data_IF_290575511323
#
_entry.id   IF_290575511323
#
_cell.length_a   1.000
_cell.length_b   1.000
_cell.length_c   1.000
_cell.angle_alpha   90.00
_cell.angle_beta   90.00
_cell.angle_gamma   90.00
#
_symmetry.space_group_name_H-M   'P 1'
#
loop_
_entity.id
_entity.type
_entity.pdbx_description
1 polymer ?
#
# COMPACT_ATOMS: atom_id res chain seq x y z
N UNK A 1 -9.53 -57.33 29.79
CA UNK A 1 -9.99 -57.00 28.57
C UNK A 1 -10.58 -55.26 28.72
N UNK A 2 -10.81 -54.97 29.55
CA UNK A 2 -11.11 -53.48 30.02
C UNK A 2 -10.06 -52.76 29.82
N UNK A 3 -9.05 -52.78 30.21
CA UNK A 3 -7.65 -51.86 30.07
C UNK A 3 -7.35 -51.82 28.54
N UNK A 4 -7.23 -52.93 28.28
CA UNK A 4 -6.95 -52.84 26.49
C UNK A 4 -7.91 -51.98 26.15
N UNK A 5 -9.28 -52.12 26.15
CA UNK A 5 -10.15 -51.34 25.52
C UNK A 5 -10.09 -49.43 25.85
N UNK A 6 -9.65 -49.55 26.89
CA UNK A 6 -9.32 -47.75 27.73
C UNK A 6 -8.65 -47.59 27.26
N UNK A 7 -7.14 -48.48 26.88
CA UNK A 7 -5.78 -47.57 26.16
C UNK A 7 -6.07 -47.19 24.62
N UNK A 8 -7.15 -48.04 23.80
CA UNK A 8 -7.23 -48.19 22.20
C UNK A 8 -7.91 -46.99 22.28
N UNK A 9 -9.37 -46.39 22.80
CA UNK A 9 -10.17 -45.13 23.41
C UNK A 9 -9.41 -43.85 23.55
N UNK A 10 -8.62 -44.54 24.75
CA UNK A 10 -7.41 -42.77 24.64
C UNK A 10 -6.38 -42.83 23.74
N UNK A 11 -5.50 -43.69 22.87
CA UNK A 11 -4.91 -43.55 21.93
C UNK A 11 -5.85 -43.26 20.56
N UNK A 12 -6.88 -43.25 20.14
CA UNK A 12 -7.79 -42.96 19.15
C UNK A 12 -8.27 -41.70 19.56
N UNK A 13 -8.35 -41.37 20.65
CA UNK A 13 -8.95 -39.52 20.93
C UNK A 13 -7.68 -38.76 20.61
N UNK A 14 -6.46 -39.18 21.37
CA UNK A 14 -5.37 -38.48 21.12
C UNK A 14 -5.03 -38.31 19.53
N UNK A 15 -4.84 -39.31 18.77
CA UNK A 15 -4.71 -39.13 17.38
C UNK A 15 -5.72 -38.32 16.39
N UNK A 16 -7.20 -38.33 17.25
CA UNK A 16 -7.99 -37.29 16.65
C UNK A 16 -7.90 -36.10 16.92
N UNK A 17 -7.59 -36.09 18.23
CA UNK A 17 -7.25 -34.36 18.46
C UNK A 17 -5.26 -33.46 18.40
N UNK A 18 -5.17 -34.79 17.55
CA UNK A 18 -3.19 -33.86 16.94
C UNK A 18 -3.67 -33.77 15.62
N UNK A 19 -4.47 -34.81 15.12
CA UNK A 19 -4.96 -34.59 13.59
C UNK A 19 -5.79 -32.97 13.30
N UNK A 20 -7.10 -32.89 14.15
CA UNK A 20 -7.32 -32.25 14.00
C UNK A 20 -6.70 -30.47 14.79
N UNK A 21 -6.05 -30.65 15.42
CA UNK A 21 -5.32 -29.55 15.41
C UNK A 21 -3.99 -29.23 14.45
N UNK A 22 -3.16 -30.17 13.46
CA UNK A 22 -2.71 -30.13 12.56
C UNK A 22 -3.61 -29.44 11.35
N UNK A 23 -4.91 -30.06 11.44
CA UNK A 23 -5.56 -29.70 10.59
C UNK A 23 -5.95 -27.81 10.44
N UNK A 24 -6.25 -27.68 11.72
CA UNK A 24 -6.05 -26.51 12.44
C UNK A 24 -5.28 -25.19 11.74
N UNK A 25 -3.90 -25.73 12.50
CA UNK A 25 -2.69 -24.74 11.73
C UNK A 25 -2.45 -24.97 10.20
N UNK A 26 -2.53 -25.88 9.71
CA UNK A 26 -2.64 -25.92 8.14
C UNK A 26 -3.61 -24.95 7.72
N UNK A 27 -4.60 -25.20 7.86
CA UNK A 27 -6.23 -24.10 7.63
C UNK A 27 -5.65 -22.74 8.43
N UNK A 28 -5.16 -21.87 8.78
CA UNK A 28 -4.44 -21.23 9.80
C UNK A 28 -3.36 -19.86 8.73
N UNK A 29 -2.23 -21.45 8.35
CA UNK A 29 -1.24 -21.17 7.46
C UNK A 29 -1.76 -20.61 6.39
N UNK A 30 -2.61 -21.85 5.52
CA UNK A 30 -2.77 -21.22 4.14
C UNK A 30 -3.79 -19.87 3.85
N UNK A 31 -4.42 -19.57 4.98
CA UNK A 31 -5.40 -18.58 5.29
C UNK A 31 -4.44 -17.25 5.27
N UNK A 32 -2.82 -16.66 6.42
CA UNK A 32 -2.43 -16.17 6.01
C UNK A 32 -1.70 -16.27 5.07
N UNK A 33 -1.19 -16.85 4.06
CA UNK A 33 -0.51 -17.30 2.57
C UNK A 33 -1.52 -16.56 1.96
N UNK A 34 -2.46 -16.67 1.79
CA UNK A 34 -4.08 -16.62 0.73
C UNK A 34 -3.97 -14.46 1.10
N UNK A 35 -3.77 -14.19 2.39
CA UNK A 35 -3.71 -12.85 2.74
C UNK A 35 -2.60 -11.76 2.20
N UNK A 36 -1.59 -12.55 1.88
CA UNK A 36 -0.38 -11.99 1.60
C UNK A 36 -0.11 -11.93 0.27
N UNK A 37 -0.46 -13.37 -0.89
CA UNK A 37 -0.08 -13.52 -1.78
C UNK A 37 -0.21 -12.42 -2.64
N UNK A 38 -1.87 -11.48 -2.69
CA UNK A 38 -1.72 -10.31 -3.68
C UNK A 38 -0.81 -9.35 -3.27
N UNK A 39 -0.71 -8.79 -2.25
CA UNK A 39 0.59 -7.69 -2.12
C UNK A 39 1.86 -8.17 -2.90
N UNK A 40 1.90 -9.82 -2.31
CA UNK A 40 3.93 -9.76 -2.22
C UNK A 40 3.59 -9.95 -3.88
N UNK A 41 2.60 -10.49 -4.59
CA UNK A 41 2.99 -10.59 -6.44
C UNK A 41 2.98 -8.84 -6.58
N UNK A 42 2.00 -7.69 -6.52
CA UNK A 42 2.47 -6.55 -6.54
C UNK A 42 3.79 -6.08 -6.52
N UNK A 43 4.08 -6.45 -5.11
CA UNK A 43 5.74 -6.12 -4.80
C UNK A 43 6.99 -6.82 -5.42
N UNK A 44 6.70 -7.91 -6.24
CA UNK A 44 7.44 -9.14 -7.09
C UNK A 44 7.13 -8.42 -8.27
N UNK A 45 6.24 -7.70 -8.68
CA UNK A 45 6.25 -6.86 -10.36
C UNK A 45 6.70 -5.48 -9.95
N UNK A 46 6.82 -4.89 -8.78
CA UNK A 46 7.67 -3.70 -8.91
C UNK A 46 8.82 -4.04 -8.70
N UNK A 47 9.56 -4.73 -8.00
CA UNK A 47 10.93 -5.21 -8.07
C UNK A 47 11.41 -5.24 -9.63
N UNK A 48 10.35 -6.64 -10.44
CA UNK A 48 10.86 -6.60 -12.00
C UNK A 48 11.33 -5.40 -12.48
N UNK A 49 10.03 -4.51 -12.47
CA UNK A 49 9.90 -3.29 -12.86
C UNK A 49 11.11 -2.47 -12.42
N UNK A 50 12.00 -2.07 -11.28
CA UNK A 50 12.91 -1.96 -11.11
C UNK A 50 14.03 -2.09 -11.81
N UNK A 51 13.76 -3.16 -11.88
CA UNK A 51 15.09 -4.27 -12.27
C UNK A 51 15.16 -3.93 -13.52
N UNK A 52 14.10 -3.74 -14.71
CA UNK A 52 14.35 -2.98 -16.49
C UNK A 52 14.68 -1.54 -16.40
N UNK A 53 13.95 -0.61 -14.89
CA UNK A 53 14.17 0.22 -15.12
C UNK A 53 15.67 0.68 -14.94
N UNK A 54 16.28 -0.75 -14.18
CA UNK A 54 18.01 -0.26 -14.35
C UNK A 54 18.54 -1.11 -15.66
N UNK A 55 18.30 -1.64 -15.79
CA UNK A 55 18.92 -2.53 -17.20
C UNK A 55 18.69 -0.94 -17.93
N UNK A 56 17.48 -0.42 -18.31
CA UNK A 56 17.87 1.15 -19.05
C UNK A 56 18.74 1.94 -18.97
N UNK A 57 18.69 2.89 -17.56
CA UNK A 57 19.54 3.00 -17.03
C UNK A 57 21.17 3.00 -17.38
N UNK A 58 21.53 0.95 -17.18
CA UNK A 58 23.03 0.79 -17.87
C UNK A 58 22.96 0.99 -19.09
N UNK A 59 21.92 1.04 -20.12
CA UNK A 59 21.82 1.27 -21.71
C UNK A 59 22.28 2.95 -21.84
N UNK A 60 21.80 3.48 -21.23
CA UNK A 60 21.45 5.58 -20.83
C UNK A 60 23.19 5.37 -20.56
N UNK A 61 23.46 4.92 -20.03
CA UNK A 61 24.73 5.21 -19.18
C UNK A 61 26.19 4.82 -19.95
N UNK A 62 25.92 3.94 -20.73
CA UNK A 62 26.86 3.63 -21.88
C UNK A 62 28.29 4.48 -22.49
N UNK A 63 28.88 4.81 -22.27
CA UNK A 63 30.26 5.59 -23.03
C UNK A 63 29.84 6.92 -22.20
N UNK A 64 29.00 7.40 -20.78
CA UNK A 64 29.39 7.94 -20.48
C UNK A 64 30.18 7.82 -18.87
N UNK A 65 31.48 8.75 -18.58
CA UNK A 65 31.77 8.51 -17.42
C UNK A 65 31.12 9.18 -16.46
N UNK A 66 30.98 8.35 -15.55
CA UNK A 66 30.25 8.41 -14.05
C UNK A 66 31.45 9.62 -12.85
N UNK A 67 30.78 10.16 -12.75
CA UNK A 67 31.33 11.11 -11.41
C UNK A 67 31.59 10.26 -10.29
N UNK A 68 32.10 10.63 -9.17
CA UNK A 68 32.12 9.99 -8.17
C UNK A 68 30.99 9.74 -7.11
N UNK A 69 30.09 11.00 -7.47
CA UNK A 69 28.39 11.19 -6.86
C UNK A 69 27.59 10.44 -7.68
N UNK A 70 28.15 10.64 -9.01
CA UNK A 70 26.97 9.46 -9.77
C UNK A 70 26.95 7.70 -9.30
N UNK A 71 28.11 7.36 -9.15
CA UNK A 71 28.95 6.27 -8.86
C UNK A 71 28.17 5.61 -7.57
N UNK A 72 28.17 6.68 -7.00
CA UNK A 72 27.94 6.49 -5.47
C UNK A 72 25.65 6.51 -5.52
N UNK A 73 25.64 6.93 -6.41
CA UNK A 73 24.13 6.87 -6.63
C UNK A 73 23.14 5.63 -7.16
N UNK A 74 24.05 5.53 -8.23
CA UNK A 74 24.11 4.12 -8.75
C UNK A 74 24.36 2.81 -8.19
N UNK A 75 25.38 2.72 -7.44
CA UNK A 75 25.48 1.49 -6.30
C UNK A 75 24.70 1.21 -5.08
N UNK A 76 23.90 2.69 -4.97
CA UNK A 76 22.54 2.63 -3.98
C UNK A 76 21.43 2.49 -4.87
N UNK A 77 21.57 2.39 -6.16
CA UNK A 77 20.28 2.00 -6.87
C UNK A 77 20.34 0.57 -7.14
N UNK A 78 21.52 -0.03 -7.20
CA UNK A 78 21.35 -1.85 -7.18
C UNK A 78 21.58 -2.78 -6.05
N UNK A 79 22.23 -1.62 -4.84
CA UNK A 79 21.86 -2.02 -3.52
C UNK A 79 20.05 -1.88 -3.50
N UNK A 80 19.56 -1.13 -3.41
CA UNK A 80 18.10 -0.65 -3.29
C UNK A 80 17.67 -2.22 -3.85
N UNK A 81 17.92 -2.28 -5.59
CA UNK A 81 17.30 -3.49 -6.14
C UNK A 81 17.66 -4.82 -5.32
N UNK A 82 18.29 -4.88 -4.90
CA UNK A 82 18.71 -6.59 -3.99
C UNK A 82 17.99 -6.44 -2.95
N UNK A 83 18.07 -5.75 -2.09
CA UNK A 83 17.56 -5.10 -0.84
C UNK A 83 15.85 -5.72 -1.09
N UNK A 84 15.09 -4.78 -2.21
CA UNK A 84 13.80 -4.92 -2.30
C UNK A 84 13.33 -6.61 -3.01
N UNK A 85 14.40 -6.86 -3.61
CA UNK A 85 13.94 -8.49 -4.23
C UNK A 85 14.05 -9.23 -2.79
N UNK A 86 14.96 -9.33 -1.92
CA UNK A 86 14.93 -9.72 -0.72
C UNK A 86 13.91 -9.73 0.44
N UNK A 87 13.69 -8.55 0.55
CA UNK A 87 12.71 -8.14 1.44
C UNK A 87 11.14 -8.35 0.88
N UNK A 88 10.36 -8.40 -0.55
CA UNK A 88 9.81 -8.59 -1.39
C UNK A 88 9.21 -10.63 -1.41
N UNK A 89 10.97 -10.94 -0.65
CA UNK A 89 10.46 -12.78 -0.54
C UNK A 89 10.21 -12.81 0.53
N UNK A 90 10.80 -12.18 0.89
CA UNK A 90 10.06 -12.58 2.91
C UNK A 90 8.94 -12.02 3.12
N UNK A 91 8.08 -11.29 2.27
CA UNK A 91 6.80 -10.74 3.13
C UNK A 91 6.12 -12.52 3.53
N UNK A 92 5.91 -11.92 5.04
CA UNK A 92 4.85 -12.90 5.66
C UNK A 92 3.54 -11.90 6.26
N UNK A 93 3.61 -10.69 5.93
CA UNK A 93 2.47 -10.18 6.45
C UNK A 93 1.80 -9.17 5.17
N UNK A 94 0.67 -8.70 5.44
CA UNK A 94 0.19 -7.52 4.03
C UNK A 94 0.90 -6.04 4.27
N UNK A 95 0.91 -5.55 5.65
CA UNK A 95 1.83 -4.44 6.22
C UNK A 95 3.47 -4.67 5.81
N UNK A 96 4.29 -5.54 5.87
CA UNK A 96 4.75 -5.68 5.71
C UNK A 96 5.96 -5.45 4.36
N UNK A 97 4.89 -5.03 3.12
CA UNK A 97 5.06 -4.43 2.39
C UNK A 97 5.77 -2.78 2.20
N UNK A 98 5.40 -2.20 3.14
CA UNK A 98 5.46 -0.42 3.42
C UNK A 98 7.37 -0.64 3.18
N UNK A 99 7.72 -1.70 3.98
CA UNK A 99 9.36 -1.86 4.26
C UNK A 99 9.48 -1.97 1.95
N UNK A 100 9.36 -2.71 1.53
CA UNK A 100 9.23 -3.31 0.04
C UNK A 100 9.17 -2.01 -0.44
N UNK A 101 8.13 -1.06 -0.48
CA UNK A 101 8.32 0.12 -1.03
C UNK A 101 8.72 1.25 -0.78
N UNK A 102 9.15 1.39 0.60
CA UNK A 102 9.84 2.42 0.75
C UNK A 102 11.66 2.32 0.13
N UNK A 103 12.35 1.12 -0.07
CA UNK A 103 13.36 0.66 -1.02
C UNK A 103 13.32 0.93 -2.20
N UNK A 104 12.17 0.35 -3.01
CA UNK A 104 11.73 0.72 -4.33
C UNK A 104 11.88 2.40 -4.37
N UNK A 105 11.21 3.39 -4.10
CA UNK A 105 11.05 4.73 -4.12
C UNK A 105 13.12 5.36 -3.66
N UNK A 106 13.82 4.65 -2.83
CA UNK A 106 14.64 5.11 -2.51
C UNK A 106 15.76 4.77 -3.90
N UNK A 107 15.26 3.31 -4.65
CA UNK A 107 16.05 2.89 -5.62
C UNK A 107 15.98 3.79 -6.89
N UNK A 108 14.61 3.99 -7.37
CA UNK A 108 13.94 4.96 -8.43
C UNK A 108 14.63 6.52 -7.76
N UNK A 109 14.76 6.86 -6.61
CA UNK A 109 15.26 8.44 -6.29
C UNK A 109 16.83 8.25 -6.88
N UNK A 110 17.78 7.47 -6.66
CA UNK A 110 18.69 7.05 -6.76
C UNK A 110 19.17 7.30 -8.23
N UNK A 111 18.28 6.21 -9.22
CA UNK A 111 18.49 6.31 -10.77
C UNK A 111 18.11 7.92 -11.36
N UNK A 112 17.24 8.74 -10.17
CA UNK A 112 16.85 9.70 -11.00
C UNK A 112 17.84 11.08 -10.79
N UNK A 113 18.33 10.81 -9.67
CA UNK A 113 19.95 11.24 -9.39
C UNK A 113 21.28 10.92 -10.20
N UNK A 114 21.26 9.80 -10.74
CA UNK A 114 22.57 9.93 -11.58
C UNK A 114 22.01 10.32 -13.13
N UNK A 115 20.75 10.34 -13.42
CA UNK A 115 20.44 10.90 -14.54
C UNK A 115 21.00 12.32 -14.64
N UNK A 116 20.28 12.61 -13.45
CA UNK A 116 20.51 14.40 -13.13
C UNK A 116 21.87 15.03 -13.15
N UNK A 117 22.86 13.79 -12.50
CA UNK A 117 24.61 13.95 -12.47
C UNK A 117 24.94 14.24 -14.01
N UNK A 118 24.62 13.13 -14.78
CA UNK A 118 24.77 12.72 -15.91
C UNK A 118 24.26 13.91 -16.99
N UNK A 119 23.29 14.38 -16.51
CA UNK A 119 23.18 15.56 -17.75
C UNK A 119 23.34 16.91 -17.33
N UNK A 120 24.50 17.00 -15.73
CA UNK A 120 24.62 17.90 -15.21
C UNK A 120 23.24 19.26 -14.33
N UNK A 121 21.96 18.47 -14.44
CA UNK A 121 21.05 19.14 -13.86
C UNK A 121 21.33 19.01 -12.77
N UNK A 122 20.61 20.29 -11.88
CA UNK A 122 20.34 19.88 -10.54
C UNK A 122 19.44 18.75 -9.99
N UNK A 123 19.86 18.43 -8.91
CA UNK A 123 19.69 16.68 -8.07
C UNK A 123 17.83 17.46 -8.04
N UNK A 124 17.49 15.87 -8.19
CA UNK A 124 15.83 16.22 -8.59
C UNK A 124 15.23 16.52 -6.62
N UNK A 125 13.71 16.50 -6.40
CA UNK A 125 13.63 16.66 -5.16
C UNK A 125 12.57 15.61 -5.13
N UNK A 126 13.25 14.92 -3.79
CA UNK A 126 12.20 13.58 -3.75
C UNK A 126 10.83 14.03 -3.48
N UNK A 127 9.99 13.53 -4.09
CA UNK A 127 8.51 13.52 -4.63
C UNK A 127 7.82 12.20 -4.22
N UNK A 128 6.73 12.53 -3.89
CA UNK A 128 6.28 10.87 -4.02
C UNK A 128 6.30 9.73 -5.27
N UNK A 129 5.95 8.95 -5.79
CA UNK A 129 5.67 8.54 -7.04
C UNK A 129 4.38 8.52 -7.57
N UNK A 130 4.33 8.46 -9.03
CA UNK A 130 3.13 8.93 -9.83
C UNK A 130 1.84 7.76 -9.38
N UNK A 131 0.74 8.67 -8.75
CA UNK A 131 -0.35 8.17 -8.09
C UNK A 131 -1.09 7.11 -8.82
N UNK A 132 -0.97 7.19 -10.10
CA UNK A 132 -1.66 6.51 -11.13
C UNK A 132 -0.92 4.95 -11.09
N UNK A 133 0.51 5.14 -11.19
CA UNK A 133 0.84 3.55 -11.11
C UNK A 133 2.62 3.58 -10.46
N UNK A 134 2.74 3.80 -9.13
CA UNK A 134 4.30 3.68 -8.87
C UNK A 134 4.88 3.34 -9.30
N UNK A 135 4.90 2.50 -10.70
CA UNK A 135 5.93 1.87 -11.20
C UNK A 135 6.61 2.77 -12.20
N UNK A 136 6.08 3.96 -12.64
CA UNK A 136 6.21 5.09 -13.67
C UNK A 136 7.09 5.86 -13.14
N UNK A 137 7.45 5.96 -11.57
CA UNK A 137 8.47 6.34 -10.91
C UNK A 137 8.15 7.53 -10.18
N UNK A 138 9.12 8.76 -10.08
CA UNK A 138 9.14 9.60 -9.55
C UNK A 138 7.50 10.56 -10.23
N UNK A 139 6.94 11.37 -9.03
CA UNK A 139 5.98 12.47 -9.71
C UNK A 139 6.39 13.59 -10.15
N UNK A 140 6.35 14.25 -11.41
CA UNK A 140 6.79 15.78 -11.50
C UNK A 140 6.25 17.03 -11.12
N UNK A 141 4.76 16.69 -10.52
CA UNK A 141 4.03 17.50 -10.40
C UNK A 141 2.67 16.90 -10.01
N UNK A 142 1.77 17.90 -8.99
CA UNK A 142 0.48 17.14 -8.22
C UNK A 142 -0.52 17.87 -9.86
N UNK A 143 -1.94 17.14 -10.15
CA UNK A 143 -2.52 17.37 -11.23
C UNK A 143 -3.67 16.92 -10.44
N UNK A 144 -4.59 18.31 -10.56
CA UNK A 144 -6.32 17.81 -10.01
C UNK A 144 -6.40 16.67 -11.41
N UNK A 145 -7.11 15.66 -10.20
CA UNK A 145 -7.90 14.62 -10.54
C UNK A 145 -9.01 14.31 -10.21
N UNK A 146 -10.29 14.14 -11.27
CA UNK A 146 -11.52 13.85 -10.40
C UNK A 146 -12.05 12.25 -10.68
N UNK A 147 -11.69 11.32 -10.37
CA UNK A 147 -12.00 9.51 -10.26
C UNK A 147 -13.92 9.94 -10.50
N UNK A 148 -14.18 8.66 -11.43
CA UNK A 148 -15.03 8.46 -11.93
C UNK A 148 -16.43 8.24 -10.51
N UNK A 149 -16.85 9.26 -10.38
CA UNK A 149 -18.01 9.59 -9.20
C UNK A 149 -17.58 10.01 -7.88
N UNK A 150 -16.39 10.90 -7.74
CA UNK A 150 -15.81 11.05 -7.48
C UNK A 150 -15.38 12.93 -6.95
N UNK A 151 -14.97 13.26 -5.81
CA UNK A 151 -14.43 14.54 -6.06
C UNK A 151 -13.39 14.77 -6.63
N UNK A 152 -12.44 16.08 -6.97
CA UNK A 152 -11.65 16.74 -7.72
C UNK A 152 -10.34 16.63 -6.76
N UNK A 153 -9.37 16.39 -6.80
CA UNK A 153 -8.19 16.25 -6.07
C UNK A 153 -6.74 16.55 -6.51
N UNK A 154 -5.94 17.01 -6.33
CA UNK A 154 -4.51 16.84 -6.14
C UNK A 154 -3.96 15.96 -6.29
N UNK A 155 -3.43 15.00 -6.96
CA UNK A 155 -2.45 13.50 -7.08
C UNK A 155 -0.95 13.87 -7.75
N UNK A 156 -0.19 13.31 -7.46
CA UNK A 156 1.40 13.62 -7.47
C UNK A 156 1.41 12.67 -8.60
N UNK A 157 1.61 13.17 -9.79
CA UNK A 157 1.73 12.60 -11.05
C UNK A 157 3.38 12.65 -11.84
N UNK A 158 3.74 11.39 -12.52
CA UNK A 158 4.53 11.62 -13.71
C UNK A 158 4.81 12.12 -15.08
N UNK A 159 5.98 12.92 -15.58
CA UNK A 159 5.49 13.84 -16.70
C UNK A 159 4.33 12.93 -17.63
N UNK A 160 4.06 11.74 -17.97
CA UNK A 160 3.52 11.13 -18.46
C UNK A 160 1.82 11.33 -18.47
N UNK A 161 1.57 11.27 -17.61
CA UNK A 161 0.28 10.96 -16.65
C UNK A 161 0.22 13.18 -16.43
N UNK A 162 0.85 13.65 -15.89
CA UNK A 162 0.24 15.43 -16.17
C UNK A 162 0.25 15.54 -17.87
N UNK A 163 0.53 15.31 -18.68
CA UNK A 163 0.60 15.56 -20.22
C UNK A 163 -0.99 14.88 -20.53
N UNK A 164 -1.15 13.39 -19.83
CA UNK A 164 -2.23 12.85 -20.54
C UNK A 164 -3.62 13.90 -19.27
N UNK A 165 -3.52 14.30 -18.48
CA UNK A 165 -4.55 14.33 -17.83
C UNK A 165 -4.84 16.09 -17.76
N UNK A 166 -3.95 17.09 -18.14
CA UNK A 166 -4.14 18.32 -18.49
C UNK A 166 -4.43 18.15 -20.24
N UNK A 167 -4.28 17.33 -21.31
CA UNK A 167 -5.13 16.90 -22.24
C UNK A 167 -6.53 16.09 -21.88
N UNK A 168 -6.90 16.25 -20.86
CA UNK A 168 -8.22 15.28 -20.90
C UNK A 168 -8.29 13.85 -21.14
N UNK A 169 -7.27 13.28 -21.51
CA UNK A 169 -7.15 11.96 -21.42
C UNK A 169 -6.41 10.47 -20.12
N UNK A 170 -7.27 9.78 -20.01
CA UNK A 170 -7.10 8.78 -19.11
C UNK A 170 -5.65 8.67 -18.82
N UNK A 171 -5.27 9.26 -17.29
CA UNK A 171 -4.02 8.34 -17.18
C UNK A 171 -3.81 6.78 -17.06
N UNK A 172 -2.93 6.52 -17.20
CA UNK A 172 -2.34 4.99 -17.21
C UNK A 172 -2.51 4.51 -15.44
N UNK A 173 -3.27 3.77 -15.59
CA UNK A 173 -3.65 3.69 -13.70
C UNK A 173 -3.53 2.12 -13.81
N UNK A 174 -2.86 1.76 -12.71
CA UNK A 174 -1.97 0.50 -12.27
C UNK A 174 -3.29 -0.36 -12.07
N UNK A 175 -4.14 -1.48 -12.62
CA UNK A 175 -5.11 -2.33 -12.39
C UNK A 175 -4.83 -3.46 -11.20
N UNK A 176 -5.29 -3.84 -10.63
CA UNK A 176 -5.28 -5.42 -9.77
C UNK A 176 -6.71 -6.40 -10.48
N UNK A 177 -6.49 -7.18 -9.77
CA UNK A 177 -7.47 -8.37 -9.99
C UNK A 177 -8.64 -8.56 -8.45
N UNK A 178 -9.50 -7.89 -8.76
CA UNK A 178 -11.16 -8.51 -7.95
C UNK A 178 -11.82 -9.41 -7.89
N UNK A 179 -11.65 -10.87 -7.76
CA UNK A 179 -12.46 -11.94 -8.72
C UNK A 179 -12.03 -11.68 -9.78
N UNK A 180 -13.01 -11.61 -10.85
CA UNK A 180 -13.05 -11.58 -12.22
C UNK A 180 -12.69 -10.14 -13.41
N UNK A 181 -13.22 -8.66 -12.05
CA UNK A 181 -12.77 -7.83 -12.35
C UNK A 181 -11.92 -7.01 -12.27
N UNK A 182 -11.12 -5.96 -13.30
CA UNK A 182 -9.99 -5.50 -13.02
C UNK A 182 -10.09 -3.96 -12.71
N UNK A 183 -10.14 -3.93 -11.58
CA UNK A 183 -9.96 -2.10 -10.68
C UNK A 183 -8.65 -1.23 -10.51
N UNK A 184 -8.79 0.17 -10.50
CA UNK A 184 -7.64 0.59 -9.82
C UNK A 184 -7.48 -0.28 -8.44
N UNK A 185 -5.86 -0.28 -8.54
CA UNK A 185 -5.11 -0.88 -7.25
C UNK A 185 -5.62 0.05 -6.07
N UNK A 186 -6.07 1.09 -6.03
CA UNK A 186 -6.76 1.37 -4.82
C UNK A 186 -8.37 1.04 -4.41
N UNK A 187 -8.98 0.77 -5.28
CA UNK A 187 -10.48 0.05 -5.26
C UNK A 187 -10.07 -1.59 -4.81
N UNK A 188 -8.89 -1.91 -4.92
CA UNK A 188 -8.49 -3.72 -4.68
C UNK A 188 -9.08 -3.97 -3.11
N UNK A 189 -9.75 -3.45 -2.37
CA UNK A 189 -9.72 -3.45 -1.20
C UNK A 189 -9.06 -3.82 -0.04
N UNK A 190 -9.36 -4.58 1.03
CA UNK A 190 -8.56 -4.65 1.96
C UNK A 190 -6.90 -5.36 1.47
N UNK A 191 -6.68 -6.78 0.67
CA UNK A 191 -6.18 -7.06 0.20
C UNK A 191 -5.01 -5.90 -0.47
N UNK A 192 -5.41 -5.12 -1.18
CA UNK A 192 -4.31 -4.06 -1.37
C UNK A 192 -3.93 -2.61 -1.22
N UNK A 193 -4.97 -2.65 0.03
CA UNK A 193 -4.64 -1.26 0.94
C UNK A 193 -3.38 -1.32 1.76
N UNK A 194 -2.57 -2.41 2.22
CA UNK A 194 -1.51 -1.98 2.76
C UNK A 194 -0.60 -1.61 1.62
N UNK A 195 -0.59 -2.21 0.85
CA UNK A 195 0.32 -1.87 -0.89
C UNK A 195 -0.06 -0.18 -1.14
N UNK A 196 -1.05 0.07 -1.09
CA UNK A 196 -1.30 1.80 -1.52
C UNK A 196 -0.82 2.51 -0.34
N UNK A 197 -1.30 2.00 0.81
CA UNK A 197 -0.61 3.15 2.07
C UNK A 197 1.21 2.75 2.11
N UNK A 198 1.84 2.12 1.50
CA UNK A 198 3.11 1.41 1.27
C UNK A 198 3.84 2.89 1.09
N UNK A 199 3.10 3.09 -0.47
CA UNK A 199 3.17 4.38 -1.14
C UNK A 199 2.94 5.47 -0.89
N UNK A 200 1.94 5.52 -0.36
CA UNK A 200 0.87 7.07 0.09
C UNK A 200 0.48 7.29 1.37
N UNK A 201 1.29 6.43 1.90
CA UNK A 201 1.35 6.56 4.24
C UNK A 201 1.04 8.10 4.29
N UNK A 202 1.69 9.10 3.54
CA UNK A 202 1.93 10.09 3.87
C UNK A 202 0.70 11.43 3.71
N UNK A 203 -0.47 10.30 2.92
CA UNK A 203 -1.88 10.80 2.78
C UNK A 203 -2.78 10.89 4.50
N UNK A 204 -3.57 11.48 4.19
CA UNK A 204 -4.24 12.19 5.86
C UNK A 204 -5.25 10.17 5.94
N UNK A 205 -5.29 9.83 7.02
CA UNK A 205 -6.49 9.12 7.23
C UNK A 205 -7.84 9.38 6.43
N UNK A 206 -8.13 10.51 6.64
CA UNK A 206 -9.32 11.01 5.75
C UNK A 206 -9.20 11.16 4.54
N UNK A 207 -7.81 11.75 3.66
CA UNK A 207 -8.05 11.54 2.45
C UNK A 207 -7.92 9.98 1.88
N UNK A 208 -7.69 8.95 2.32
CA UNK A 208 -7.57 7.34 2.37
C UNK A 208 -9.00 7.09 2.73
N UNK A 209 -10.11 7.58 3.30
CA UNK A 209 -11.34 7.45 4.05
C UNK A 209 -12.12 8.23 3.13
N UNK A 210 -12.28 9.63 2.05
CA UNK A 210 -12.59 10.22 1.15
C UNK A 210 -12.36 9.03 -0.35
N UNK A 211 -11.01 8.12 -0.51
CA UNK A 211 -10.82 7.24 -1.51
C UNK A 211 -11.39 6.31 -1.62
N UNK A 212 -11.70 5.09 -0.06
CA UNK A 212 -12.65 4.38 -0.02
C UNK A 212 -13.45 4.57 -0.22
N UNK A 213 -15.00 5.93 0.60
CA UNK A 213 -15.75 6.06 0.41
C UNK A 213 -16.48 6.16 -1.52
N UNK A 214 -15.25 6.88 -1.96
CA UNK A 214 -15.78 7.23 -3.85
C UNK A 214 -15.25 6.21 -4.58
N UNK A 215 -14.84 5.24 -4.30
CA UNK A 215 -14.45 3.95 -5.11
C UNK A 215 -15.44 3.05 -5.14
N UNK A 216 -16.34 3.10 -4.17
CA UNK A 216 -17.18 2.18 -4.12
C UNK A 216 -17.16 0.25 -3.13
N UNK A 217 -15.97 0.68 -2.54
CA UNK A 217 -15.66 -0.25 -1.47
C UNK A 217 -16.87 0.06 -0.09
N UNK A 218 -17.48 -0.76 -0.42
CA UNK A 218 -18.90 -1.06 0.28
C UNK A 218 -18.96 -0.79 1.69
N UNK A 219 -19.45 -0.07 2.86
CA UNK A 219 -19.67 0.03 4.01
C UNK A 219 -19.47 -1.14 4.60
N UNK A 220 -19.34 -2.43 3.94
CA UNK A 220 -19.54 -4.21 4.56
C UNK A 220 -18.34 -4.26 5.81
N UNK A 221 -17.47 -3.05 5.71
CA UNK A 221 -15.94 -3.49 6.68
C UNK A 221 -16.33 -2.15 7.75
N UNK A 222 -17.39 -1.09 7.67
CA UNK A 222 -17.38 -0.07 8.22
C UNK A 222 -18.34 -0.50 9.37
N UNK A 223 -19.39 -1.07 9.10
CA UNK A 223 -20.26 -1.80 10.04
C UNK A 223 -20.49 -2.15 11.58
N UNK A 224 -19.30 -2.92 11.46
CA UNK A 224 -18.43 -3.19 13.05
C UNK A 224 -17.78 -2.20 13.58
N UNK A 225 -17.26 -1.80 12.86
CA UNK A 225 -16.38 -0.70 13.88
C UNK A 225 -17.14 0.52 14.14
N UNK A 226 -17.66 1.21 13.38
CA UNK A 226 -19.18 2.24 13.66
C UNK A 226 -19.78 1.51 14.64
N UNK A 227 -20.19 0.82 15.33
CA UNK A 227 -20.96 0.75 16.05
C UNK A 227 -20.23 0.58 17.36
N UNK A 228 -19.18 0.57 17.19
CA UNK A 228 -18.25 0.04 18.81
C UNK A 228 -18.08 2.33 18.96
N UNK A 229 -18.08 2.54 17.79
CA UNK A 229 -17.97 4.14 17.65
C UNK A 229 -18.66 4.76 18.52
N UNK A 230 -19.98 4.42 17.99
CA UNK A 230 -21.07 5.44 17.97
C UNK A 230 -21.87 5.74 19.18
N UNK A 231 -21.53 3.95 19.97
CA UNK A 231 -21.56 4.02 21.84
C UNK A 231 -21.19 5.04 22.45
N UNK A 232 -19.30 5.08 22.01
CA UNK A 232 -18.75 5.64 22.86
C UNK A 232 -18.80 7.35 22.16
N UNK A 233 -19.27 7.71 21.12
CA UNK A 233 -19.99 9.00 21.07
C UNK A 233 -21.05 9.55 21.86
N UNK A 234 -21.88 8.77 21.88
CA UNK A 234 -23.20 8.97 22.25
C UNK A 234 -23.21 9.59 23.95
N UNK A 235 -22.50 8.93 24.55
CA UNK A 235 -21.71 8.98 26.35
C UNK A 235 -21.12 9.83 26.16
N UNK A 236 -20.34 10.30 24.85
CA UNK A 236 -19.60 11.56 25.44
C UNK A 236 -20.55 13.10 25.44
N UNK A 237 -21.32 12.80 24.28
CA UNK A 237 -22.14 14.30 23.82
C UNK A 237 -23.38 14.32 24.85
N UNK A 238 -23.85 12.97 25.26
CA UNK A 238 -24.71 13.14 25.95
C UNK A 238 -24.52 13.56 27.59
N UNK A 239 -23.32 13.44 27.89
CA UNK A 239 -22.68 14.33 29.47
C UNK A 239 -22.53 15.50 28.99
N UNK A 240 -22.76 16.31 27.86
CA UNK A 240 -22.28 18.02 27.42
C UNK A 240 -23.73 18.97 27.55
N UNK A 241 -24.80 17.85 27.68
CA UNK A 241 -25.91 18.38 27.19
C UNK A 241 -26.98 19.03 28.16
N UNK A 242 -26.29 18.63 29.33
CA UNK A 242 -26.76 18.56 30.74
C UNK A 242 -25.97 19.94 31.76
N UNK A 243 -24.88 20.14 31.06
CA UNK A 243 -24.27 21.34 31.79
C UNK A 243 -24.31 22.50 31.03
N UNK A 244 -25.04 22.73 29.61
CA UNK A 244 -25.01 24.11 29.37
C UNK A 244 -26.60 24.47 29.48
N UNK A 245 -27.30 23.90 30.18
CA UNK A 245 -28.68 24.69 30.27
C UNK A 245 -28.47 26.12 31.75
N UNK A 246 -27.74 25.09 32.71
CA UNK A 246 -27.87 26.47 33.52
C UNK A 246 -26.85 27.72 33.91
N UNK A 247 -26.01 27.99 32.55
CA UNK A 247 -25.23 29.21 32.03
C UNK A 247 -25.93 30.41 31.51
N UNK A 248 -27.08 29.89 31.18
CA UNK A 248 -27.95 31.23 30.50
C UNK A 248 -28.95 31.38 31.20
N UNK A 249 -29.46 31.37 32.48
CA UNK A 249 -30.39 31.90 33.23
C UNK A 249 -29.77 32.92 34.05
N UNK A 250 -28.97 33.48 33.69
CA UNK A 250 -28.53 34.42 34.77
C UNK A 250 -27.86 35.99 34.28
N UNK A 251 -28.53 36.23 33.25
CA UNK A 251 -28.46 37.64 32.45
C UNK A 251 -29.60 38.17 32.43
N UNK A 252 -30.43 38.95 33.26
CA UNK A 252 -31.45 39.52 33.09
C UNK A 252 -31.01 41.45 33.18
N UNK A 253 -30.60 41.98 32.05
CA UNK A 253 -30.91 42.99 31.88
C UNK A 253 -31.78 43.81 30.81
#
# INVERSE_FOLDING_TARGET
>A
MELVLVLVVLGGLTAVAVAAGRSGKKRELARAESEVAPVKRLAEEDVTALGVELQDLDIELAGHPLDPGANADYQRALDSYESAKTAAAALTRPDDVRHVTEILEDGRYAMACVRARVAGEPLPQRRPPCFFDPRHGLSVADVPWTPPGGAPRDVPACALDVERVRAGAEPDIRKVMVGSRRVPYWQGGRAYQPYAQGYFGAFSPMDWMFMGMLFGGGFDGLGEGIGAIGEGIGDLFGGIGDGIGDMFDGFDF
#
